data_IF_044020880952
#
_entry.id   IF_044020880952
#
_cell.length_a   1.000
_cell.length_b   1.000
_cell.length_c   1.000
_cell.angle_alpha   90.00
_cell.angle_beta   90.00
_cell.angle_gamma   90.00
#
_symmetry.space_group_name_H-M   'P 1'
#
loop_
_entity.id
_entity.type
_entity.pdbx_description
1 polymer ?
#
# COMPACT_ATOMS: atom_id res chain seq x y z
N UNK A 1 -17.97 -8.47 -24.07
CA UNK A 1 -17.35 -9.19 -22.99
C UNK A 1 -17.30 -8.48 -22.31
N UNK A 2 -18.42 -7.92 -21.19
CA UNK A 2 -18.31 -6.35 -20.42
C UNK A 2 -19.27 -6.76 -18.80
N UNK A 3 -19.89 -7.37 -18.90
CA UNK A 3 -20.43 -7.86 -17.79
C UNK A 3 -19.76 -9.18 -16.81
N UNK A 4 -18.89 -8.42 -15.97
CA UNK A 4 -18.68 -9.16 -14.73
C UNK A 4 -17.50 -8.23 -13.57
N UNK A 5 -17.37 -7.05 -14.19
CA UNK A 5 -16.98 -6.09 -13.31
C UNK A 5 -17.37 -4.96 -12.61
N UNK A 6 -18.86 -5.53 -12.03
CA UNK A 6 -20.01 -4.59 -10.77
C UNK A 6 -20.06 -5.53 -9.98
N UNK A 7 -19.85 -6.66 -9.68
CA UNK A 7 -20.21 -7.97 -8.61
C UNK A 7 -19.41 -7.19 -7.42
N UNK A 8 -20.28 -6.57 -6.49
CA UNK A 8 -19.93 -6.84 -5.18
C UNK A 8 -19.45 -7.86 -4.76
N UNK A 9 -17.95 -8.27 -5.31
CA UNK A 9 -17.59 -9.65 -4.19
C UNK A 9 -16.79 -9.45 -2.76
N UNK A 10 -17.62 -10.41 -1.81
CA UNK A 10 -16.73 -10.06 -0.65
C UNK A 10 -15.84 -11.36 -0.51
N UNK A 11 -14.56 -10.86 -0.07
CA UNK A 11 -13.85 -12.50 0.69
C UNK A 11 -13.54 -12.13 2.08
N UNK A 12 -14.19 -13.40 2.57
CA UNK A 12 -13.79 -13.71 4.40
C UNK A 12 -11.84 -14.04 4.07
N UNK A 13 -11.34 -13.43 4.97
CA UNK A 13 -9.93 -14.02 5.61
C UNK A 13 -9.98 -14.28 6.66
N UNK A 14 -9.23 -15.45 7.22
CA UNK A 14 -9.49 -16.00 8.78
C UNK A 14 -7.67 -15.11 9.12
N UNK A 15 -7.83 -14.53 9.82
CA UNK A 15 -6.43 -13.91 10.50
C UNK A 15 -6.10 -14.42 11.94
N UNK A 16 -5.12 -14.98 12.41
CA UNK A 16 -4.75 -15.21 14.00
C UNK A 16 -3.93 -13.89 14.54
N UNK A 17 -4.74 -13.50 15.63
CA UNK A 17 -4.21 -12.60 16.63
C UNK A 17 -3.58 -13.19 17.69
N UNK A 18 -2.51 -13.46 17.76
CA UNK A 18 -1.58 -13.85 18.71
C UNK A 18 -1.66 -15.49 18.92
N UNK A 19 -1.24 -16.27 20.15
CA UNK A 19 -1.79 -17.86 20.73
C UNK A 19 -1.94 -17.26 21.90
N UNK A 20 -2.95 -18.20 22.69
CA UNK A 20 -3.14 -18.57 24.09
C UNK A 20 -2.00 -19.53 24.69
N UNK A 21 -1.01 -20.21 23.95
CA UNK A 21 -0.09 -21.22 24.37
C UNK A 21 0.95 -21.16 23.41
N UNK A 22 2.08 -21.41 23.90
CA UNK A 22 3.09 -21.64 22.65
C UNK A 22 3.62 -23.23 23.06
N UNK A 23 3.38 -23.79 21.52
CA UNK A 23 3.71 -25.34 21.56
C UNK A 23 4.72 -26.01 22.22
N UNK A 24 5.56 -25.37 23.07
CA UNK A 24 6.70 -26.23 23.26
C UNK A 24 7.07 -25.82 24.23
N UNK A 25 7.24 -24.93 24.92
CA UNK A 25 8.22 -23.49 25.68
C UNK A 25 6.98 -23.11 27.27
N UNK A 26 6.08 -23.64 27.30
CA UNK A 26 5.06 -23.37 28.22
C UNK A 26 3.63 -22.25 28.37
N UNK A 27 3.57 -21.59 29.17
CA UNK A 27 1.69 -20.98 29.40
C UNK A 27 2.26 -19.75 28.77
N UNK A 28 3.01 -19.59 27.89
CA UNK A 28 2.73 -18.02 27.57
C UNK A 28 1.52 -17.87 26.09
N UNK A 29 1.17 -16.22 26.84
CA UNK A 29 0.00 -15.93 25.63
C UNK A 29 0.94 -14.81 25.19
N UNK A 30 0.67 -15.01 24.07
CA UNK A 30 1.11 -13.43 22.61
C UNK A 30 -0.44 -12.92 22.30
N UNK A 31 -0.44 -11.82 22.48
CA UNK A 31 -1.48 -10.63 22.11
C UNK A 31 -1.18 -10.21 21.07
N UNK A 32 -1.62 -9.65 20.02
CA UNK A 32 -1.57 -8.96 18.37
C UNK A 32 -2.50 -8.41 18.56
N UNK A 33 -1.97 -7.18 17.70
CA UNK A 33 -2.98 -6.11 17.28
C UNK A 33 -3.04 -5.75 15.81
N UNK A 34 -4.55 -5.28 15.38
CA UNK A 34 -5.17 -5.51 13.68
C UNK A 34 -5.92 -4.29 13.88
N UNK A 35 -5.19 -3.20 13.05
CA UNK A 35 -5.92 -1.83 12.60
C UNK A 35 -6.08 -2.01 11.44
N UNK A 36 -7.53 -0.77 10.98
CA UNK A 36 -7.77 -0.64 9.52
C UNK A 36 -7.54 1.22 9.98
N UNK A 37 -6.78 1.78 9.22
CA UNK A 37 -6.80 3.14 9.78
C UNK A 37 -6.60 4.18 8.61
N UNK A 38 -7.88 5.15 8.19
CA UNK A 38 -8.20 5.43 6.87
C UNK A 38 -7.00 6.55 6.88
N UNK A 39 -6.82 7.04 5.18
CA UNK A 39 -6.19 8.74 5.40
C UNK A 39 -4.62 8.36 6.04
N UNK A 40 -4.08 7.58 5.72
CA UNK A 40 -2.99 7.34 6.67
C UNK A 40 -1.96 7.06 5.44
N UNK A 41 -1.74 6.84 4.37
CA UNK A 41 -1.19 6.73 2.86
C UNK A 41 -1.84 8.42 2.00
N UNK A 42 -0.58 8.95 1.49
CA UNK A 42 -1.14 9.65 0.65
C UNK A 42 -0.22 9.71 -0.55
N UNK A 43 -1.19 9.40 -1.70
CA UNK A 43 -0.12 9.57 -3.23
C UNK A 43 -0.27 10.98 -3.49
N UNK A 44 -0.26 11.79 -4.04
CA UNK A 44 0.21 13.56 -4.93
C UNK A 44 0.93 12.26 -6.48
N UNK A 45 0.48 13.46 -7.28
CA UNK A 45 0.06 13.48 -8.75
C UNK A 45 0.36 14.67 -9.22
N UNK A 46 1.42 15.23 -9.71
CA UNK A 46 1.72 16.74 -10.08
C UNK A 46 2.19 16.74 -11.78
N UNK A 47 1.43 17.72 -12.72
CA UNK A 47 1.67 17.74 -13.65
C UNK A 47 2.24 19.17 -14.33
N UNK A 48 2.96 19.22 -15.36
CA UNK A 48 3.28 20.77 -15.88
C UNK A 48 2.89 21.91 -16.04
N UNK A 49 1.43 22.03 -16.15
CA UNK A 49 0.62 22.86 -15.46
C UNK A 49 0.15 23.33 -14.63
N UNK A 50 0.86 22.69 -13.27
CA UNK A 50 0.92 22.84 -11.56
C UNK A 50 -0.70 22.54 -11.35
N UNK A 51 -1.36 21.43 -11.85
CA UNK A 51 -2.50 20.46 -11.47
C UNK A 51 -1.87 19.80 -10.34
N UNK A 52 -2.39 19.52 -9.48
CA UNK A 52 -2.45 18.46 -8.11
C UNK A 52 -3.82 17.88 -7.82
N UNK A 53 -3.25 16.19 -8.14
CA UNK A 53 -4.36 15.36 -7.74
C UNK A 53 -3.57 14.94 -6.44
N UNK A 54 -4.51 14.56 -5.32
CA UNK A 54 -4.26 14.33 -4.18
C UNK A 54 -5.15 13.00 -3.37
N UNK A 55 -4.88 12.10 -3.37
CA UNK A 55 -5.16 10.57 -2.53
C UNK A 55 -4.94 10.47 -1.42
N UNK A 56 -6.46 10.43 -0.66
CA UNK A 56 -5.79 9.92 0.49
C UNK A 56 -6.21 8.41 0.93
N UNK A 57 -5.24 7.76 1.35
CA UNK A 57 -5.90 6.17 0.98
C UNK A 57 -5.83 5.55 2.97
N UNK A 58 -6.42 4.96 2.91
CA UNK A 58 -6.55 4.00 4.32
C UNK A 58 -5.07 2.76 3.86
N UNK A 59 -5.07 2.51 4.80
CA UNK A 59 -4.01 1.22 5.30
C UNK A 59 -4.89 0.00 6.44
N UNK A 60 -4.02 -1.06 6.42
CA UNK A 60 -4.68 -2.14 7.25
C UNK A 60 -2.90 -2.34 7.82
N UNK A 61 -2.74 -2.48 8.85
CA UNK A 61 -1.70 -2.52 9.89
C UNK A 61 -1.68 -3.87 10.72
N UNK A 62 -1.19 -4.93 10.60
CA UNK A 62 -0.87 -6.12 12.02
C UNK A 62 0.55 -6.04 12.93
N UNK A 63 0.34 -5.92 13.87
CA UNK A 63 1.34 -5.86 14.90
C UNK A 63 1.49 -6.86 15.28
N UNK A 64 2.28 -7.95 14.92
CA UNK A 64 2.75 -9.15 15.55
C UNK A 64 3.93 -9.30 16.98
N UNK A 65 3.61 -9.56 18.14
CA UNK A 65 3.89 -9.51 19.66
C UNK A 65 4.59 -10.95 19.93
N UNK A 66 5.79 -10.92 19.80
CA UNK A 66 6.50 -11.77 19.62
C UNK A 66 7.20 -12.12 20.94
N UNK A 67 7.01 -13.13 21.89
CA UNK A 67 7.99 -13.35 22.95
C UNK A 67 9.28 -13.88 22.88
N UNK A 68 9.41 -14.54 21.74
CA UNK A 68 10.77 -15.05 21.54
C UNK A 68 11.82 -14.56 20.59
N UNK A 69 10.72 -13.74 19.88
CA UNK A 69 11.32 -13.10 18.19
C UNK A 69 10.85 -11.82 18.55
N UNK A 70 11.70 -11.32 17.07
CA UNK A 70 11.48 -9.76 17.28
C UNK A 70 9.93 -9.43 16.62
N UNK A 71 9.14 -8.08 17.22
CA UNK A 71 8.18 -7.73 16.72
C UNK A 71 7.85 -7.28 15.46
N UNK A 72 7.19 -8.00 14.55
CA UNK A 72 6.87 -7.69 12.91
C UNK A 72 5.93 -6.92 12.98
N UNK A 73 5.46 -6.09 12.28
CA UNK A 73 4.73 -5.50 11.44
C UNK A 73 4.05 -5.04 10.38
N UNK A 74 3.28 -5.44 9.96
CA UNK A 74 2.41 -6.32 8.70
C UNK A 74 1.43 -4.95 8.09
N UNK A 75 1.83 -4.27 7.08
CA UNK A 75 0.68 -2.99 6.82
C UNK A 75 1.04 -3.21 4.90
N UNK A 76 -0.41 -3.14 4.94
CA UNK A 76 -1.28 -2.90 3.33
C UNK A 76 -1.72 -1.51 3.19
N UNK A 77 -0.60 -0.98 2.46
CA UNK A 77 -1.12 0.41 2.12
C UNK A 77 -0.96 0.88 0.79
N UNK A 78 -1.89 1.59 -0.03
CA UNK A 78 -1.73 1.93 -1.38
C UNK A 78 -1.31 0.57 -2.56
N UNK A 79 -1.89 -0.57 -1.88
CA UNK A 79 -1.50 -1.31 -2.71
C UNK A 79 -0.42 -2.40 -2.74
N UNK A 80 0.15 -1.80 -1.56
CA UNK A 80 2.15 -2.00 -1.36
C UNK A 80 1.70 -3.33 -0.09
N UNK A 81 2.15 -4.48 0.03
CA UNK A 81 2.44 -4.84 1.77
C UNK A 81 3.87 -4.64 1.83
N UNK A 82 3.87 -4.46 3.02
CA UNK A 82 5.29 -3.45 3.75
C UNK A 82 5.39 -4.47 4.84
N UNK A 83 6.41 -5.33 5.26
CA UNK A 83 7.08 -5.50 6.46
C UNK A 83 8.03 -4.87 6.99
N UNK A 84 8.01 -3.75 8.06
CA UNK A 84 8.27 -3.40 9.10
C UNK A 84 8.96 -3.59 10.53
N UNK A 85 10.10 -3.81 10.47
CA UNK A 85 10.64 -4.20 11.62
C UNK A 85 11.95 -3.49 12.17
N UNK A 86 12.17 -3.40 13.44
CA UNK A 86 12.45 -2.69 14.58
C UNK A 86 13.61 -1.40 13.72
N UNK A 87 14.17 -1.92 12.93
CA UNK A 87 15.21 -1.21 12.20
C UNK A 87 15.26 -1.07 10.63
N UNK A 88 14.36 -1.42 9.89
CA UNK A 88 14.02 -1.24 8.31
C UNK A 88 12.55 -2.13 7.82
N UNK A 89 12.02 -0.99 7.10
CA UNK A 89 10.66 -1.70 6.46
C UNK A 89 11.15 -2.23 4.83
N UNK A 90 10.59 -2.93 4.27
CA UNK A 90 10.70 -3.49 3.08
C UNK A 90 9.40 -3.56 2.71
N UNK A 91 9.13 -3.21 1.01
CA UNK A 91 7.66 -4.03 0.47
C UNK A 91 8.12 -5.22 0.27
N UNK A 92 7.62 -6.58 0.72
CA UNK A 92 7.24 -7.65 -0.04
C UNK A 92 6.41 -8.02 -0.98
N UNK A 93 4.99 -7.70 -0.88
CA UNK A 93 4.21 -7.34 -2.16
C UNK A 93 3.98 -5.93 -3.00
N UNK A 94 4.65 -6.12 -4.23
CA UNK A 94 4.63 -4.69 -4.56
C UNK A 94 3.48 -4.33 -5.34
N UNK A 95 3.23 -2.96 -5.12
CA UNK A 95 2.43 -2.30 -5.66
C UNK A 95 2.03 -2.11 -7.17
N UNK A 96 0.76 -2.59 -7.89
CA UNK A 96 0.74 -2.53 -9.01
C UNK A 96 1.07 -0.96 -9.60
N UNK A 97 2.21 -0.89 -9.98
CA UNK A 97 2.99 0.24 -10.52
C UNK A 97 4.07 -0.21 -11.56
N UNK A 98 3.93 0.30 -12.29
CA UNK A 98 4.74 -0.16 -13.54
C UNK A 98 5.28 1.51 -14.39
N UNK A 99 6.70 0.70 -14.81
CA UNK A 99 7.26 2.24 -15.61
C UNK A 99 7.89 1.56 -16.65
N UNK A 100 7.70 1.91 -18.00
CA UNK A 100 8.37 1.53 -19.06
C UNK A 100 7.90 2.52 -20.35
N UNK A 101 8.79 1.94 -21.36
CA UNK A 101 8.94 3.16 -22.28
C UNK A 101 6.98 3.61 -23.38
N UNK A 102 6.83 2.64 -22.71
CA UNK A 102 4.72 3.38 -23.19
C UNK A 102 4.22 4.38 -22.01
N UNK A 103 5.02 4.57 -21.07
CA UNK A 103 4.37 5.28 -19.84
C UNK A 103 4.17 4.59 -18.97
N UNK A 104 3.63 5.67 -17.73
CA UNK A 104 3.42 4.67 -16.64
C UNK A 104 2.47 4.14 -16.24
N UNK A 105 1.94 3.54 -15.16
CA UNK A 105 0.46 3.03 -14.92
C UNK A 105 0.84 2.78 -13.80
N UNK A 106 -0.28 3.42 -12.47
CA UNK A 106 -0.72 2.94 -11.17
C UNK A 106 -2.49 2.70 -11.16
N UNK A 107 -2.36 1.68 -9.78
CA UNK A 107 -3.71 1.17 -9.48
C UNK A 107 -3.07 1.50 -7.64
N UNK A 108 -4.08 2.60 -7.48
CA UNK A 108 -4.18 3.11 -6.40
C UNK A 108 -5.45 2.29 -5.28
N UNK A 109 -4.97 1.85 -4.24
CA UNK A 109 -6.40 0.80 -3.50
C UNK A 109 -6.46 1.76 -2.28
N UNK A 110 -7.50 2.17 -1.84
CA UNK A 110 -8.28 3.16 -0.93
C UNK A 110 -9.04 2.24 -0.29
N UNK A 111 -8.69 2.60 1.00
CA UNK A 111 -9.21 1.50 2.34
C UNK A 111 -9.96 1.67 2.89
N UNK A 112 -11.36 1.82 3.68
CA UNK A 112 -12.65 2.54 4.05
C UNK A 112 -12.33 1.02 5.38
N UNK A 113 -13.25 1.28 6.49
CA UNK A 113 -14.23 0.45 7.16
C UNK A 113 -15.06 0.92 7.60
N UNK A 114 -16.35 0.65 7.36
CA UNK A 114 -17.51 0.50 7.96
C UNK A 114 -17.69 0.24 9.45
N UNK A 115 -16.77 -0.66 10.06
CA UNK A 115 -16.65 -1.17 11.28
C UNK A 115 -15.83 -0.86 12.14
N UNK A 116 -15.42 -2.05 12.87
CA UNK A 116 -14.27 -1.90 13.73
C UNK A 116 -13.51 -1.46 13.37
N UNK A 117 -12.13 -0.42 13.99
CA UNK A 117 -11.07 0.13 13.32
C UNK A 117 -10.04 -0.51 13.91
N UNK A 118 -10.44 -1.59 15.17
CA UNK A 118 -9.08 -2.24 15.78
C UNK A 118 -9.13 -3.68 16.55
N UNK A 119 -8.83 -4.48 16.21
CA UNK A 119 -8.68 -5.94 17.99
C UNK A 119 -7.42 -5.98 18.00
N UNK A 120 -7.75 -6.14 19.23
CA UNK A 120 -6.90 -6.75 20.00
C UNK A 120 -6.81 -7.92 21.17
N UNK A 121 -6.13 -8.97 20.31
CA UNK A 121 -6.08 -10.07 21.82
C UNK A 121 -5.90 -11.54 21.22
N UNK A 122 -6.39 -12.82 21.21
CA UNK A 122 -5.85 -14.01 20.93
C UNK A 122 -6.65 -14.84 20.17
N UNK A 123 -6.22 -15.82 19.14
CA UNK A 123 -7.11 -16.32 18.44
C UNK A 123 -7.52 -15.85 17.17
N UNK A 124 -8.69 -16.49 15.83
CA UNK A 124 -8.44 -16.53 14.41
C UNK A 124 -10.01 -15.70 14.56
N UNK A 125 -9.74 -14.52 13.73
CA UNK A 125 -10.91 -13.63 13.52
C UNK A 125 -10.75 -14.13 11.85
N UNK A 126 -12.06 -13.33 11.17
CA UNK A 126 -12.68 -12.93 10.31
C UNK A 126 -12.30 -11.59 9.37
N UNK A 127 -11.40 -11.49 8.40
CA UNK A 127 -11.54 -10.10 7.88
C UNK A 127 -12.35 -10.07 6.83
N UNK A 128 -13.26 -9.44 6.87
CA UNK A 128 -14.13 -8.99 5.48
C UNK A 128 -13.85 -8.26 4.99
N UNK A 129 -13.09 -8.11 3.55
CA UNK A 129 -12.78 -7.81 2.31
C UNK A 129 -13.83 -7.35 1.91
N UNK A 130 -14.42 -6.58 1.27
CA UNK A 130 -15.58 -6.08 -0.44
C UNK A 130 -14.95 -5.09 -0.98
N UNK A 131 -14.79 -5.92 -2.46
CA UNK A 131 -15.20 -4.73 -2.97
C UNK A 131 -16.05 -3.90 -3.50
N UNK A 132 -15.89 -2.58 -3.35
CA UNK A 132 -16.94 -1.39 -3.20
C UNK A 132 -17.30 -0.66 -4.72
N UNK A 133 -16.20 -0.45 -5.41
CA UNK A 133 -16.24 0.41 -6.65
C UNK A 133 -14.67 0.24 -7.09
N UNK A 134 -14.32 0.26 -8.49
CA UNK A 134 -13.31 0.70 -9.37
C UNK A 134 -13.70 2.23 -9.98
N UNK A 135 -12.74 2.82 -9.96
CA UNK A 135 -13.10 4.18 -10.85
C UNK A 135 -12.32 3.46 -12.30
N UNK A 136 -13.14 4.58 -13.73
CA UNK A 136 -12.60 4.08 -14.70
C UNK A 136 -11.01 4.38 -14.27
N UNK A 137 -10.46 4.15 -15.54
CA UNK A 137 -9.05 4.42 -16.20
C UNK A 137 -8.64 5.99 -16.70
N UNK A 138 -8.35 6.39 -15.43
CA UNK A 138 -7.76 8.03 -16.21
C UNK A 138 -6.70 7.84 -16.62
N UNK A 139 -6.16 9.18 -17.66
CA UNK A 139 -4.82 9.70 -17.72
C UNK A 139 -4.61 11.09 -17.46
N UNK A 140 -3.76 11.11 -16.63
CA UNK A 140 -2.87 12.32 -16.35
C UNK A 140 -1.55 12.62 -17.28
N UNK A 141 -1.82 13.64 -17.73
CA UNK A 141 -1.23 14.08 -19.62
C UNK A 141 0.01 15.08 -18.38
N UNK A 142 1.04 14.87 -19.31
CA UNK A 142 2.85 15.73 -18.87
C UNK A 142 2.92 15.48 -17.21
N UNK A 143 2.73 14.21 -16.87
CA UNK A 143 3.35 14.18 -15.35
C UNK A 143 4.94 14.76 -14.92
N UNK A 144 5.25 14.95 -13.69
CA UNK A 144 6.42 15.96 -13.49
C UNK A 144 6.88 15.61 -12.30
N UNK A 145 5.47 15.24 -11.18
CA UNK A 145 6.21 14.45 -10.09
C UNK A 145 5.03 13.14 -9.44
N UNK A 146 5.80 12.07 -9.01
CA UNK A 146 5.03 11.61 -8.44
C UNK A 146 5.17 11.28 -6.90
N UNK A 147 4.28 11.69 -5.76
CA UNK A 147 5.21 11.79 -4.09
C UNK A 147 4.20 11.13 -3.12
N UNK A 148 4.85 9.56 -2.64
CA UNK A 148 3.99 8.92 -1.96
C UNK A 148 4.76 9.56 -0.63
N UNK A 149 4.03 9.81 0.92
CA UNK A 149 3.76 10.27 1.76
C UNK A 149 3.02 8.94 2.75
N UNK A 150 4.25 8.98 3.39
CA UNK A 150 3.88 7.50 4.04
C UNK A 150 4.73 7.11 5.35
N UNK A 151 4.54 6.18 6.19
CA UNK A 151 4.71 6.32 7.95
C UNK A 151 5.96 4.72 7.37
N UNK A 152 6.23 4.30 6.48
CA UNK A 152 7.23 3.68 5.45
C UNK A 152 8.03 4.34 4.68
N UNK A 153 8.78 5.37 4.38
CA UNK A 153 9.44 6.07 3.35
C UNK A 153 10.40 5.39 2.56
N UNK A 154 11.01 4.42 3.76
CA UNK A 154 12.52 3.67 2.97
C UNK A 154 12.27 2.81 2.36
N UNK A 155 10.64 1.70 2.33
CA UNK A 155 10.43 1.05 1.73
C UNK A 155 10.00 1.13 0.43
N UNK A 156 9.11 2.54 0.22
CA UNK A 156 8.49 3.19 -0.88
C UNK A 156 9.76 3.65 -1.37
N UNK A 157 11.15 4.43 -1.12
CA UNK A 157 11.92 4.86 -1.68
C UNK A 157 12.70 3.51 -2.04
N UNK A 158 13.30 2.45 -1.73
CA UNK A 158 13.58 0.97 -2.58
C UNK A 158 13.08 0.61 -3.22
N UNK A 159 11.72 0.78 -3.20
CA UNK A 159 10.36 0.33 -4.22
C UNK A 159 10.73 0.97 -5.79
N UNK A 160 11.00 2.17 -5.53
CA UNK A 160 11.19 3.30 -6.52
C UNK A 160 12.69 3.27 -7.14
N UNK A 161 13.19 3.05 -6.37
CA UNK A 161 14.46 2.93 -6.85
C UNK A 161 14.80 1.85 -7.73
N UNK A 162 14.59 0.74 -7.34
CA UNK A 162 15.07 -0.31 -7.88
C UNK A 162 13.81 -0.36 -9.02
N UNK A 163 12.83 0.15 -8.87
CA UNK A 163 11.81 0.12 -10.78
C UNK A 163 12.51 1.04 -11.68
N UNK A 164 13.15 2.07 -11.37
CA UNK A 164 13.18 3.46 -12.10
C UNK A 164 15.14 3.24 -12.43
N UNK A 165 15.46 2.07 -11.52
CA UNK A 165 16.93 1.90 -11.75
C UNK A 165 17.46 0.31 -12.48
N UNK A 166 16.01 0.32 -13.21
CA UNK A 166 15.92 -1.30 -14.34
C UNK A 166 16.80 -0.49 -15.20
N UNK A 167 17.96 -1.42 -16.19
CA UNK A 167 17.88 -1.40 -17.77
C UNK A 167 17.35 -1.30 -18.60
N UNK A 168 15.90 -2.14 -18.14
CA UNK A 168 15.40 -2.50 -19.08
C UNK A 168 14.02 -0.85 -19.31
N UNK A 169 14.32 0.36 -18.90
CA UNK A 169 13.48 1.00 -19.18
C UNK A 169 13.75 2.50 -19.26
N UNK A 170 13.68 3.96 -19.60
CA UNK A 170 14.05 4.85 -19.88
C UNK A 170 14.64 5.38 -18.30
N UNK A 171 14.00 5.05 -17.23
CA UNK A 171 14.54 5.81 -16.34
C UNK A 171 15.66 5.86 -15.56
N UNK A 172 15.74 6.66 -14.63
CA UNK A 172 17.08 6.40 -13.54
C UNK A 172 16.74 6.21 -11.91
N UNK A 173 17.36 5.61 -11.13
CA UNK A 173 17.23 5.65 -9.41
C UNK A 173 17.65 6.91 -9.41
N UNK A 174 17.95 7.39 -9.34
CA UNK A 174 18.36 8.93 -9.06
C UNK A 174 16.95 9.88 -9.44
N UNK A 175 16.12 9.66 -10.08
CA UNK A 175 14.98 10.58 -10.19
C UNK A 175 14.06 10.43 -8.75
N UNK A 176 14.27 8.89 -7.97
CA UNK A 176 13.70 8.89 -6.66
C UNK A 176 14.32 9.70 -5.83
N UNK A 177 13.91 10.56 -4.81
CA UNK A 177 14.85 11.22 -3.66
C UNK A 177 13.60 11.21 -1.91
N UNK A 178 14.00 10.91 -1.33
CA UNK A 178 13.58 11.13 -0.05
C UNK A 178 13.71 12.36 1.21
N UNK A 179 12.54 13.00 1.34
CA UNK A 179 12.35 14.05 2.36
C UNK A 179 11.77 13.48 3.18
N UNK A 180 12.26 13.18 4.79
CA UNK A 180 11.47 12.77 5.80
C UNK A 180 9.99 11.52 5.51
N UNK A 181 9.04 11.46 5.58
CA UNK A 181 7.87 10.86 5.42
C UNK A 181 7.79 10.84 3.95
N UNK A 182 8.64 11.54 3.49
CA UNK A 182 7.77 11.95 1.64
C UNK A 182 8.68 11.20 0.49
N UNK A 183 8.48 10.28 -0.16
CA UNK A 183 9.03 9.57 -1.25
C UNK A 183 8.70 10.33 -2.51
N UNK A 184 9.44 10.70 -3.54
CA UNK A 184 9.02 11.70 -4.75
C UNK A 184 10.29 11.17 -5.83
N UNK A 185 9.41 10.97 -6.87
CA UNK A 185 9.61 10.18 -8.36
C UNK A 185 9.87 11.98 -8.99
N UNK A 186 10.63 12.41 -9.68
CA UNK A 186 11.19 13.50 -10.56
C UNK A 186 11.04 12.59 -11.93
N UNK A 187 10.34 13.19 -13.25
CA UNK A 187 10.38 12.64 -14.08
C UNK A 187 10.15 13.79 -15.30
N UNK A 188 10.31 15.77 -14.08
CA UNK A 188 10.16 16.45 -15.12
C UNK A 188 11.15 17.06 -16.63
N UNK A 189 12.60 15.97 -16.22
CA UNK A 189 13.40 16.11 -17.41
C UNK A 189 13.41 15.37 -18.64
N UNK A 190 12.37 13.97 -18.25
CA UNK A 190 11.81 12.63 -19.59
C UNK A 190 11.64 13.70 -20.60
N UNK A 191 12.26 13.16 -21.56
CA UNK A 191 12.30 13.71 -23.25
C UNK A 191 11.65 13.86 -23.64
N UNK A 192 9.68 13.13 -23.31
CA UNK A 192 8.60 13.24 -24.06
C UNK A 192 7.51 13.39 -23.11
N UNK A 193 6.67 14.23 -23.27
CA UNK A 193 5.51 13.62 -22.12
C UNK A 193 4.70 12.83 -21.64
N UNK A 194 5.00 12.65 -20.58
CA UNK A 194 4.67 11.21 -19.89
C UNK A 194 3.23 11.33 -19.10
N UNK A 195 2.40 10.21 -20.27
CA UNK A 195 1.22 10.02 -19.34
C UNK A 195 1.26 9.17 -18.12
N UNK A 196 0.37 9.39 -16.97
CA UNK A 196 0.60 8.52 -16.37
C UNK A 196 -1.21 8.19 -16.53
N UNK A 197 -1.42 6.72 -16.85
CA UNK A 197 -2.76 6.00 -16.66
C UNK A 197 -3.42 5.53 -15.43
N UNK A 198 -4.11 6.03 -14.58
CA UNK A 198 -4.74 4.83 -12.99
C UNK A 198 -5.92 4.68 -12.78
N UNK A 199 -6.31 4.08 -12.31
CA UNK A 199 -7.43 3.59 -11.56
C UNK A 199 -7.27 3.44 -10.12
N UNK A 200 -8.27 4.24 -9.55
CA UNK A 200 -8.70 4.33 -8.06
C UNK A 200 -9.48 3.40 -7.76
N UNK A 201 -9.39 1.85 -6.59
CA UNK A 201 -10.10 0.99 -6.55
C UNK A 201 -10.39 1.35 -5.01
N UNK A 202 -11.83 1.23 -4.37
CA UNK A 202 -12.39 1.45 -3.34
C UNK A 202 -12.67 0.44 -2.63
N UNK A 203 -12.18 -0.53 -1.25
CA UNK A 203 -12.32 -1.28 -0.88
C UNK A 203 -12.86 -1.34 0.83
N UNK A 204 -13.68 -2.30 1.26
CA UNK A 204 -14.47 -1.64 2.12
C UNK A 204 -13.63 -3.02 2.84
N UNK A 205 -12.89 -2.66 4.37
CA UNK A 205 -13.08 -4.04 5.19
C UNK A 205 -13.33 -3.48 6.48
N UNK A 206 -14.24 -4.92 6.69
CA UNK A 206 -14.45 -4.81 8.48
C UNK A 206 -14.17 -6.18 9.14
N UNK A 207 -13.88 -5.92 10.44
CA UNK A 207 -13.75 -7.02 11.40
C UNK A 207 -14.58 -7.80 11.80
N UNK A 208 -14.62 -8.82 11.46
CA UNK A 208 -15.93 -9.92 12.19
C UNK A 208 -15.42 -10.67 13.25
N UNK A 209 -15.81 -10.91 14.09
CA UNK A 209 -15.77 -11.87 15.66
C UNK A 209 -16.59 -13.43 15.36
#
# INVERSE_FOLDING_TARGET
MLALVRQHTAVSVPISLGASNVPIIGKGRTYDTLEIRERKCTVIIENSSGNKWTYKVGKVRFLSRNSYFINQEFVYECGAFILNQSVNSTILGKPIFTAGYDGLSFTIINITTPGVHSLSGHGTYSLWVEFKNSQGVFTIENVTYITVISDYPNAWETFFKNLFGRSDNPYSANMVSREGNKVKVDISNMPSPLSLRYVEILVDISLIR
#
